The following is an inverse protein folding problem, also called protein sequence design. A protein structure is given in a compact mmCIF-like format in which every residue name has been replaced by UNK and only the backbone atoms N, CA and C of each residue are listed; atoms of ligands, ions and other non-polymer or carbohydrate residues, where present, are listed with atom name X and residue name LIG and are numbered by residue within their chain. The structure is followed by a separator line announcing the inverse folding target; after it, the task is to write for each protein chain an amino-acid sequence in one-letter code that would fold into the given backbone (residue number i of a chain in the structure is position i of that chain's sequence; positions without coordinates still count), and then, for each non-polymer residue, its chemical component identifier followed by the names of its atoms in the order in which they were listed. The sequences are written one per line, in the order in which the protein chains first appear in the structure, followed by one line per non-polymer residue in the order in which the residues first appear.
data_IF_491541734389
#
_entry.id   IF_491541734389
#
_cell.length_a   1.000
_cell.length_b   1.000
_cell.length_c   1.000
_cell.angle_alpha   90.00
_cell.angle_beta   90.00
_cell.angle_gamma   90.00
#
_symmetry.space_group_name_H-M   'P 1'
#
loop_
_entity.id
_entity.type
_entity.pdbx_description
1 polymer ?
#
# COMPACT_ATOMS: atom_id res chain seq x y z
N UNK A 1 25.14 0.92 30.78
CA UNK A 1 24.35 1.09 28.96
C UNK A 1 23.26 0.92 29.35
N UNK A 2 22.28 0.32 29.61
CA UNK A 2 21.09 0.06 30.07
C UNK A 2 20.35 1.64 30.40
N UNK A 3 20.65 2.10 31.67
CA UNK A 3 20.16 3.07 32.46
C UNK A 3 20.83 4.39 31.65
N UNK A 4 21.79 4.16 30.77
CA UNK A 4 21.79 5.63 30.09
C UNK A 4 21.20 5.82 28.74
N UNK A 5 20.64 4.96 27.83
CA UNK A 5 19.90 4.25 26.88
C UNK A 5 18.77 4.68 27.57
N UNK A 6 18.15 4.32 28.51
CA UNK A 6 16.62 4.36 29.16
C UNK A 6 16.17 5.83 29.58
N UNK A 7 17.74 6.58 30.39
CA UNK A 7 17.86 7.95 30.58
C UNK A 7 17.50 8.70 29.35
N UNK A 8 18.26 8.28 27.76
CA UNK A 8 18.24 9.13 26.45
C UNK A 8 16.94 9.13 26.23
N UNK A 9 16.03 7.74 25.76
CA UNK A 9 15.29 7.18 25.61
C UNK A 9 14.31 8.31 26.09
N UNK A 10 13.66 8.17 27.96
CA UNK A 10 12.73 9.31 28.11
C UNK A 10 12.87 10.80 28.34
N UNK A 11 14.57 11.77 28.09
CA UNK A 11 14.36 12.61 27.39
C UNK A 11 14.12 12.93 26.15
N UNK A 12 14.12 11.91 25.23
CA UNK A 12 13.91 11.97 23.71
C UNK A 12 12.38 12.19 23.57
N UNK A 13 11.72 11.50 24.66
CA UNK A 13 10.08 11.26 24.77
C UNK A 13 9.75 12.92 25.24
N UNK A 14 10.29 13.16 26.11
CA UNK A 14 9.79 14.55 26.71
C UNK A 14 10.15 15.88 25.67
N UNK A 15 10.92 15.60 24.85
CA UNK A 15 11.44 16.67 24.11
C UNK A 15 10.89 16.66 22.42
N UNK A 16 10.79 15.41 22.05
CA UNK A 16 10.10 14.97 21.14
C UNK A 16 11.15 14.35 19.80
N UNK A 17 11.98 14.67 20.00
CA UNK A 17 13.45 14.33 19.34
C UNK A 17 14.70 13.31 19.70
N UNK A 18 14.68 12.05 19.43
CA UNK A 18 14.20 11.42 17.91
C UNK A 18 13.07 11.02 18.22
N UNK A 19 12.61 10.74 17.42
CA UNK A 19 11.70 10.09 17.11
C UNK A 19 11.44 8.22 18.08
N UNK A 20 10.74 8.08 18.78
CA UNK A 20 10.20 6.51 19.23
C UNK A 20 10.68 5.47 18.19
N UNK A 21 10.55 5.91 16.31
CA UNK A 21 11.18 4.27 15.36
C UNK A 21 12.76 4.26 15.24
N UNK A 22 13.55 5.81 15.71
CA UNK A 22 15.14 6.43 15.63
C UNK A 22 15.46 5.56 16.54
N UNK A 23 14.88 5.50 18.05
CA UNK A 23 15.63 4.92 19.30
C UNK A 23 15.57 3.19 18.93
N UNK A 24 14.19 2.65 18.59
CA UNK A 24 14.08 1.16 18.24
C UNK A 24 15.17 1.31 17.54
N UNK A 25 15.61 1.33 16.55
CA UNK A 25 16.28 1.53 15.55
C UNK A 25 17.94 1.28 16.31
N UNK A 26 18.34 2.34 16.91
CA UNK A 26 19.36 2.75 17.81
C UNK A 26 19.38 1.73 18.73
N UNK A 27 18.62 1.43 19.54
CA UNK A 27 18.15 0.07 20.67
C UNK A 27 18.71 -1.34 19.62
N UNK A 28 18.01 -1.50 19.10
CA UNK A 28 18.23 -2.76 17.86
C UNK A 28 19.50 -3.12 17.68
N UNK A 29 20.34 -2.06 17.14
CA UNK A 29 21.35 -1.80 16.60
C UNK A 29 22.66 -1.78 17.62
N UNK A 30 22.43 -1.32 18.68
CA UNK A 30 23.41 -1.88 20.19
C UNK A 30 23.06 -2.42 20.58
N UNK A 31 22.21 -3.80 20.43
CA UNK A 31 21.76 -5.24 20.76
C UNK A 31 22.59 -5.79 19.58
N UNK A 32 22.46 -6.24 18.67
CA UNK A 32 23.49 -6.77 17.86
C UNK A 32 24.78 -6.54 17.31
N UNK A 33 25.39 -5.41 17.40
CA UNK A 33 26.57 -4.95 17.62
C UNK A 33 27.33 -4.67 18.95
N UNK A 34 26.81 -4.77 19.82
CA UNK A 34 27.03 -5.00 21.35
C UNK A 34 26.82 -5.62 22.17
N UNK A 35 26.23 -6.92 22.15
CA UNK A 35 25.82 -8.34 22.24
C UNK A 35 26.38 -8.36 24.01
N UNK A 36 27.18 -8.13 23.94
CA UNK A 36 27.88 -8.02 25.93
C UNK A 36 27.04 -7.10 26.96
N UNK A 37 26.50 -6.42 25.95
CA UNK A 37 25.39 -5.30 26.75
C UNK A 37 23.60 -5.78 26.83
N UNK A 38 23.69 -7.02 26.56
CA UNK A 38 22.60 -7.73 26.13
C UNK A 38 22.33 -8.43 27.86
N UNK A 39 21.21 -8.71 28.35
CA UNK A 39 19.68 -7.39 27.93
C UNK A 39 19.91 -6.34 28.10
N UNK A 40 18.90 -5.39 27.57
CA UNK A 40 18.84 -3.97 27.96
C UNK A 40 17.27 -4.07 28.08
N UNK A 41 16.93 -4.72 29.76
CA UNK A 41 15.29 -4.51 30.23
C UNK A 41 14.94 -3.23 30.43
N UNK A 42 15.43 -2.41 30.97
CA UNK A 42 15.04 -0.96 31.06
C UNK A 42 15.03 -0.17 29.93
N UNK A 43 15.74 -0.16 29.23
CA UNK A 43 15.63 0.23 27.62
C UNK A 43 14.01 0.15 27.14
N UNK A 44 14.05 -1.20 27.32
CA UNK A 44 12.99 -2.07 26.42
C UNK A 44 12.02 -1.65 27.18
N UNK A 45 11.76 -1.05 28.46
CA UNK A 45 10.92 -1.19 29.30
C UNK A 45 10.09 0.64 29.24
N UNK A 46 11.25 1.26 28.86
CA UNK A 46 11.06 2.43 28.58
C UNK A 46 10.60 2.61 26.89
N UNK A 47 11.01 1.87 26.13
CA UNK A 47 10.54 2.07 24.79
C UNK A 47 8.88 1.61 24.81
N UNK A 48 8.99 0.91 25.50
CA UNK A 48 7.37 -0.13 25.28
C UNK A 48 6.06 0.89 26.47
N UNK A 49 6.78 1.70 27.26
CA UNK A 49 5.93 2.61 27.89
C UNK A 49 5.49 3.49 27.32
N UNK A 50 6.78 4.57 26.30
CA UNK A 50 6.36 5.17 25.11
C UNK A 50 5.51 4.70 23.91
N UNK A 51 5.25 3.58 23.68
CA UNK A 51 4.39 3.07 22.51
C UNK A 51 3.27 2.80 23.34
N UNK A 52 2.81 2.60 24.56
CA UNK A 52 1.67 2.80 25.34
C UNK A 52 0.89 4.23 25.39
N UNK A 53 1.87 5.07 25.69
CA UNK A 53 1.46 6.82 25.91
C UNK A 53 1.10 7.05 24.23
N UNK A 54 2.46 7.11 23.63
CA UNK A 54 1.96 7.21 22.41
C UNK A 54 1.84 6.30 21.29
N UNK A 55 1.14 5.75 20.81
CA UNK A 55 0.65 4.56 20.24
C UNK A 55 0.92 4.66 18.98
N UNK A 56 1.68 4.08 18.69
CA UNK A 56 1.80 4.32 16.36
C UNK A 56 0.33 4.40 15.82
N UNK A 57 0.03 5.30 15.04
CA UNK A 57 -0.88 5.54 13.99
C UNK A 57 -1.11 4.97 13.28
N UNK A 58 -1.64 3.82 13.08
CA UNK A 58 -2.14 2.86 12.25
C UNK A 58 -2.30 3.75 10.65
N UNK A 59 -1.57 2.84 9.99
CA UNK A 59 -1.78 4.22 8.22
C UNK A 59 -3.23 3.91 8.20
N UNK A 60 -4.15 5.12 7.53
CA UNK A 60 -5.76 5.06 6.73
C UNK A 60 -5.79 4.01 5.88
N UNK A 61 -7.38 3.25 6.27
CA UNK A 61 -7.25 2.21 5.31
C UNK A 61 -7.26 3.01 4.00
N UNK A 62 -7.04 2.93 2.64
CA UNK A 62 -7.38 3.33 1.65
C UNK A 62 -8.67 3.08 0.81
N UNK A 63 -9.63 3.69 0.66
CA UNK A 63 -10.85 3.82 0.43
C UNK A 63 -10.69 3.34 -1.42
N UNK A 64 -11.84 2.59 -1.96
CA UNK A 64 -11.45 2.30 -3.41
C UNK A 64 -11.67 3.31 -4.56
N UNK A 65 -12.43 4.64 -4.07
CA UNK A 65 -12.54 5.38 -4.94
C UNK A 65 -11.56 6.78 -4.54
N UNK A 66 -10.67 6.66 -3.94
CA UNK A 66 -9.39 7.98 -3.51
C UNK A 66 -8.38 6.77 -4.25
N UNK A 67 -8.28 5.28 -4.52
CA UNK A 67 -7.00 4.59 -4.96
C UNK A 67 -7.48 4.65 -6.28
N UNK A 68 -8.88 4.89 -7.49
CA UNK A 68 -9.39 4.68 -8.44
C UNK A 68 -8.71 6.61 -8.83
N UNK A 69 -9.47 7.23 -8.12
CA UNK A 69 -9.05 8.32 -8.06
C UNK A 69 -7.38 9.21 -7.89
N UNK A 70 -6.81 8.67 -7.20
CA UNK A 70 -5.01 8.85 -7.15
C UNK A 70 -4.36 7.80 -8.59
N UNK A 71 -5.16 6.77 -9.11
CA UNK A 71 -4.23 6.15 -10.25
C UNK A 71 -4.46 7.26 -11.16
N UNK A 72 -6.14 7.73 -11.54
CA UNK A 72 -6.11 8.64 -12.45
C UNK A 72 -5.36 9.77 -12.83
N UNK A 73 -5.31 10.35 -11.32
CA UNK A 73 -4.61 11.26 -11.10
C UNK A 73 -2.95 10.84 -11.34
N UNK A 74 -2.22 9.99 -11.31
CA UNK A 74 -0.90 9.59 -11.41
C UNK A 74 -0.89 9.70 -12.80
N UNK A 75 -1.65 9.32 -13.92
CA UNK A 75 -1.94 8.63 -15.47
C UNK A 75 -1.73 10.22 -16.16
N UNK A 76 -2.66 11.36 -15.43
CA UNK A 76 -2.88 11.89 -16.37
C UNK A 76 -1.59 13.35 -15.85
N UNK A 77 -0.95 12.81 -14.56
CA UNK A 77 0.20 13.22 -14.80
C UNK A 77 1.78 13.12 -15.57
N UNK A 78 1.52 11.88 -16.63
CA UNK A 78 2.27 10.74 -17.03
C UNK A 78 3.12 9.94 -16.25
N UNK A 79 2.59 9.29 -15.34
CA UNK A 79 3.01 8.50 -14.44
C UNK A 79 2.10 7.22 -13.87
N UNK A 80 2.16 6.81 -15.69
CA UNK A 80 1.22 5.55 -15.79
C UNK A 80 1.58 4.65 -14.72
N UNK A 81 3.52 3.74 -14.77
CA UNK A 81 3.78 2.85 -13.88
C UNK A 81 3.13 3.05 -12.24
N UNK A 82 3.27 4.34 -12.30
CA UNK A 82 2.53 4.41 -10.58
C UNK A 82 1.15 4.43 -10.59
N UNK A 83 0.54 4.95 -11.09
CA UNK A 83 -0.76 4.19 -11.80
C UNK A 83 -1.45 3.34 -11.62
N UNK A 84 -0.37 2.32 -12.09
CA UNK A 84 -1.05 0.77 -12.38
C UNK A 84 -0.27 0.24 -11.21
N UNK A 85 0.73 0.86 -10.69
CA UNK A 85 1.30 0.26 -8.95
C UNK A 85 0.30 0.67 -8.21
N UNK A 86 -0.67 1.58 -8.02
CA UNK A 86 -1.41 1.95 -6.74
C UNK A 86 -2.29 0.69 -6.96
N UNK A 87 -3.28 0.65 -8.37
CA UNK A 87 -4.02 0.03 -8.07
C UNK A 87 -4.39 -1.42 -7.50
N UNK A 88 -2.85 -2.08 -8.57
CA UNK A 88 -2.54 -3.33 -8.07
C UNK A 88 -2.34 -3.37 -6.72
N UNK A 89 -1.46 -2.85 -6.06
CA UNK A 89 -0.97 -2.58 -4.78
C UNK A 89 -2.26 -2.25 -3.62
N UNK A 90 -3.34 -2.22 -4.16
CA UNK A 90 -5.19 -1.91 -3.50
C UNK A 90 -5.52 -3.28 -3.78
N UNK A 91 -5.49 -4.22 -5.09
CA UNK A 91 -6.02 -5.15 -5.62
C UNK A 91 -5.56 -6.69 -4.79
N UNK A 92 -3.84 -6.92 -5.28
CA UNK A 92 -3.21 -7.94 -4.60
C UNK A 92 -2.98 -7.91 -3.21
N UNK A 93 -3.12 -6.31 -2.26
CA UNK A 93 -3.06 -6.05 -1.14
C UNK A 93 -0.94 -6.22 -0.99
N UNK A 94 -0.33 -5.36 -1.93
CA UNK A 94 0.79 -5.70 -2.37
C UNK A 94 1.76 -4.61 -1.40
N UNK A 95 2.64 -4.91 -0.95
CA UNK A 95 3.77 -4.08 -0.17
C UNK A 95 4.36 -2.81 -1.13
N UNK A 96 5.03 -1.75 -0.43
CA UNK A 96 5.48 -1.12 -1.48
C UNK A 96 7.06 -1.58 -2.08
N UNK A 97 7.72 -2.71 -1.41
CA UNK A 97 8.90 -3.22 -1.99
C UNK A 97 8.32 -4.48 -2.51
N UNK A 98 7.41 -5.14 -2.31
CA UNK A 98 6.73 -6.24 -3.33
C UNK A 98 6.40 -5.63 -4.47
N UNK A 99 5.63 -4.69 -4.75
CA UNK A 99 5.02 -4.27 -6.34
C UNK A 99 6.22 -3.44 -6.56
N UNK A 100 7.16 -2.97 -6.10
CA UNK A 100 8.39 -2.58 -6.77
C UNK A 100 9.59 -3.02 -7.32
N UNK A 101 9.51 -4.56 -6.86
CA UNK A 101 10.21 -5.93 -7.10
C UNK A 101 9.76 -6.44 -8.09
N UNK A 102 8.38 -6.28 -8.56
CA UNK A 102 8.02 -7.08 -9.57
C UNK A 102 8.95 -6.73 -11.16
N UNK A 103 9.16 -7.81 -11.71
CA UNK A 103 10.20 -8.26 -13.01
C UNK A 103 8.67 -8.37 -14.16
N UNK A 104 8.98 -8.76 -15.20
CA UNK A 104 8.26 -8.59 -16.17
C UNK A 104 7.51 -10.41 -15.97
N UNK A 105 9.17 -10.70 -16.12
CA UNK A 105 8.53 -12.77 -15.64
C UNK A 105 7.79 -13.07 -14.23
N UNK A 106 7.42 -12.18 -13.27
CA UNK A 106 6.44 -12.07 -12.23
C UNK A 106 5.10 -11.83 -12.56
N UNK A 107 5.03 -11.52 -13.55
CA UNK A 107 3.34 -11.82 -14.34
C UNK A 107 3.11 -13.13 -15.03
N UNK A 108 2.18 -13.96 -14.38
CA UNK A 108 1.57 -14.86 -14.85
C UNK A 108 0.30 -15.10 -15.10
N UNK A 109 0.18 -15.01 -16.57
CA UNK A 109 -1.28 -14.67 -17.49
C UNK A 109 -1.71 -16.23 -17.79
N UNK A 110 -2.60 -16.84 -17.10
CA UNK A 110 -3.11 -18.02 -17.85
C UNK A 110 -4.47 -18.03 -18.01
N UNK A 111 -5.46 -16.58 -18.57
CA UNK A 111 -6.24 -16.48 -18.96
C UNK A 111 -7.25 -17.43 -20.16
N UNK A 112 -6.15 -18.16 -20.69
CA UNK A 112 -6.42 -19.13 -21.62
C UNK A 112 -6.25 -20.55 -21.49
N UNK A 113 -6.15 -20.81 -19.85
CA UNK A 113 -6.32 -22.07 -19.41
C UNK A 113 -7.22 -22.73 -19.33
N UNK A 114 -6.96 -24.55 -20.16
CA UNK A 114 -8.25 -24.76 -20.35
C UNK A 114 -8.99 -25.29 -18.77
N UNK A 115 -8.72 -25.22 -17.47
CA UNK A 115 -9.25 -25.54 -16.42
C UNK A 115 -9.65 -24.32 -15.88
N UNK A 116 -10.62 -24.28 -15.86
CA UNK A 116 -11.62 -22.78 -15.08
C UNK A 116 -11.14 -22.14 -14.14
N UNK A 117 -10.83 -22.77 -12.68
CA UNK A 117 -9.73 -22.97 -12.10
C UNK A 117 -8.70 -21.80 -12.09
N UNK A 118 -7.94 -23.09 -12.95
CA UNK A 118 -6.67 -21.87 -13.13
C UNK A 118 -6.13 -20.59 -13.81
N UNK A 119 -7.27 -20.40 -14.48
CA UNK A 119 -7.80 -19.35 -15.56
C UNK A 119 -7.75 -17.99 -14.71
N UNK A 120 -6.65 -16.86 -15.37
CA UNK A 120 -6.52 -15.78 -14.68
C UNK A 120 -5.08 -15.21 -14.38
N UNK A 121 -4.95 -13.84 -14.22
CA UNK A 121 -3.58 -13.36 -14.10
C UNK A 121 -3.47 -13.48 -12.75
N UNK A 122 -1.91 -13.66 -12.58
CA UNK A 122 -1.28 -13.75 -11.00
C UNK A 122 0.05 -13.12 -11.14
N UNK A 123 0.26 -12.40 -9.77
CA UNK A 123 1.69 -11.94 -9.72
C UNK A 123 2.32 -13.23 -8.29
N UNK A 124 3.64 -12.86 -9.32
CA UNK A 124 4.40 -14.15 -8.83
C UNK A 124 5.38 -13.47 -7.93
N UNK A 125 5.81 -13.54 -6.31
CA UNK A 125 6.55 -13.03 -5.10
C UNK A 125 7.58 -13.93 -4.98
N UNK A 126 8.80 -13.91 -5.60
CA UNK A 126 9.81 -14.94 -5.28
C UNK A 126 10.40 -14.84 -3.85
N UNK A 127 10.14 -13.80 -2.82
CA UNK A 127 10.37 -13.39 -1.80
C UNK A 127 9.47 -12.74 -0.87
N UNK A 128 8.87 -12.50 -0.14
CA UNK A 128 8.14 -11.46 0.94
C UNK A 128 8.71 -11.67 2.52
N UNK A 129 8.37 -10.43 2.83
CA UNK A 129 8.75 -10.60 4.79
C UNK A 129 8.36 -11.43 5.06
N UNK A 130 7.42 -12.43 4.67
CA UNK A 130 6.67 -13.22 5.47
C UNK A 130 6.27 -14.74 5.06
N UNK A 131 7.32 -14.95 3.77
CA UNK A 131 7.33 -16.09 2.83
C UNK A 131 8.48 -15.90 1.67
N UNK A 132 8.29 -17.00 0.75
CA UNK A 132 9.13 -16.74 -0.45
C UNK A 132 8.20 -17.63 -1.53
N UNK A 133 7.90 -17.95 -2.68
CA UNK A 133 7.71 -18.13 -3.83
C UNK A 133 6.07 -18.39 -3.72
N UNK A 134 5.47 -17.03 -3.25
CA UNK A 134 4.19 -16.92 -3.01
C UNK A 134 3.36 -15.97 -4.57
N UNK A 135 2.25 -16.43 -4.74
CA UNK A 135 1.59 -15.51 -5.63
C UNK A 135 0.50 -15.16 -5.05
N UNK A 136 -0.25 -13.98 -5.78
CA UNK A 136 -1.52 -13.49 -5.71
C UNK A 136 -2.04 -13.32 -6.93
N UNK A 137 -3.85 -13.83 -7.22
CA UNK A 137 -4.44 -13.79 -8.10
C UNK A 137 -5.20 -12.14 -8.19
N UNK A 138 -5.27 -11.81 -9.49
CA UNK A 138 -5.54 -10.42 -9.89
C UNK A 138 -7.06 -10.55 -9.85
N UNK A 139 -7.91 -9.78 -8.79
CA UNK A 139 -9.50 -9.87 -8.69
C UNK A 139 -9.70 -9.80 -9.98
N UNK A 140 -9.79 -8.06 -10.43
CA UNK A 140 -10.06 -7.50 -11.27
C UNK A 140 -9.63 -7.91 -12.69
N UNK A 141 -10.86 -8.38 -13.31
CA UNK A 141 -10.71 -8.30 -15.25
C UNK A 141 -10.06 -7.66 -15.39
N UNK A 142 -10.66 -6.23 -15.47
CA UNK A 142 -10.01 -5.36 -16.07
C UNK A 142 -8.25 -4.63 -15.77
N UNK A 143 -8.20 -4.60 -14.45
CA UNK A 143 -6.77 -5.03 -14.07
C UNK A 143 -5.91 -5.45 -14.58
N UNK A 144 -6.25 -6.88 -14.81
CA UNK A 144 -5.36 -8.30 -15.01
C UNK A 144 -5.16 -7.50 -15.95
N UNK A 145 -6.42 -7.53 -17.40
CA UNK A 145 -5.80 -6.93 -18.58
C UNK A 145 -4.70 -5.98 -18.90
N UNK A 146 -4.92 -4.73 -18.26
CA UNK A 146 -4.12 -3.99 -17.80
C UNK A 146 -2.33 -4.22 -17.36
N UNK A 147 -2.42 -5.20 -16.53
CA UNK A 147 -1.56 -5.59 -15.83
C UNK A 147 -0.69 -6.01 -17.17
N UNK A 148 -1.10 -7.15 -18.19
CA UNK A 148 -0.60 -7.73 -18.69
C UNK A 148 -0.56 -6.77 -20.32
N UNK A 149 -0.98 -5.90 -20.23
CA UNK A 149 -1.09 -5.10 -21.21
C UNK A 149 0.56 -4.19 -21.20
N UNK A 150 0.60 -3.64 -19.37
CA UNK A 150 2.26 -3.16 -19.16
C UNK A 150 3.03 -3.75 -19.14
N UNK A 151 3.14 -5.21 -18.88
CA UNK A 151 4.09 -6.40 -18.57
C UNK A 151 4.50 -6.42 -20.18
N UNK A 152 3.92 -6.35 -21.39
CA UNK A 152 4.13 -6.38 -22.84
C UNK A 152 4.75 -5.23 -23.43
N UNK A 153 4.05 -4.35 -22.94
CA UNK A 153 5.06 -3.24 -23.25
C UNK A 153 6.40 -2.82 -22.71
N UNK A 154 6.19 -2.86 -21.30
CA UNK A 154 7.55 -3.18 -20.55
C UNK A 154 8.57 -4.02 -21.30
N UNK A 155 8.65 -5.05 -21.73
CA UNK A 155 9.17 -6.07 -21.98
C UNK A 155 9.74 -5.63 -23.46
N UNK A 156 8.74 -5.20 -24.72
CA UNK A 156 9.20 -4.64 -25.94
C UNK A 156 10.30 -3.41 -25.95
N UNK A 157 10.10 -3.05 -24.44
CA UNK A 157 10.82 -1.51 -24.36
C UNK A 157 12.03 -2.59 -23.60
N UNK A 158 12.12 -3.83 -22.88
CA UNK A 158 13.67 -4.19 -22.93
C UNK A 158 13.85 -3.85 -21.44
N UNK A 159 12.58 -3.50 -20.48
CA UNK A 159 12.53 -3.12 -19.09
C UNK A 159 12.62 -4.37 -18.11
N UNK A 160 13.48 -4.76 -17.50
CA UNK A 160 13.53 -5.81 -16.27
C UNK A 160 12.73 -5.89 -15.39
N UNK A 161 12.36 -4.72 -14.73
CA UNK A 161 11.30 -4.35 -13.97
C UNK A 161 9.91 -3.71 -14.38
N UNK A 162 9.11 -3.80 -14.08
CA UNK A 162 7.57 -3.55 -14.40
C UNK A 162 7.63 -1.82 -13.60
N UNK A 163 7.88 -1.84 -12.79
CA UNK A 163 7.64 -0.36 -11.69
C UNK A 163 8.91 0.31 -11.26
N UNK A 164 8.70 1.50 -10.93
CA UNK A 164 9.61 2.59 -10.37
C UNK A 164 10.17 1.53 -8.82
N UNK A 165 10.94 2.60 -8.25
CA UNK A 165 11.54 2.12 -6.91
C UNK A 165 10.75 2.49 -5.52
N UNK A 166 11.25 2.15 -4.75
CA UNK A 166 10.06 2.43 -3.64
C UNK A 166 9.90 4.43 -3.41
N UNK A 167 11.41 4.87 -3.40
CA UNK A 167 11.32 6.54 -3.30
C UNK A 167 10.39 7.40 -4.59
N UNK A 168 10.39 6.83 -5.84
CA UNK A 168 10.01 7.25 -6.81
C UNK A 168 8.08 7.44 -6.45
N UNK A 169 7.98 5.97 -6.18
CA UNK A 169 6.71 5.49 -5.93
C UNK A 169 5.88 6.46 -5.30
N UNK A 170 6.86 6.62 -4.01
CA UNK A 170 6.31 7.37 -2.60
C UNK A 170 5.51 8.61 -3.24
N UNK A 171 6.59 9.39 -4.33
CA UNK A 171 6.62 10.49 -4.62
C UNK A 171 5.46 10.99 -5.39
N UNK A 172 5.01 10.01 -6.15
CA UNK A 172 4.07 9.29 -7.32
C UNK A 172 2.48 9.54 -6.48
N UNK A 173 2.48 9.07 -5.27
CA UNK A 173 1.60 9.21 -4.51
C UNK A 173 1.40 10.27 -3.73
N UNK A 174 2.51 11.03 -3.22
CA UNK A 174 2.37 12.28 -2.33
C UNK A 174 1.66 13.48 -3.29
N UNK A 175 1.78 13.33 -4.69
CA UNK A 175 1.52 14.75 -5.12
C UNK A 175 0.05 14.12 -6.05
N UNK A 176 -0.18 13.15 -6.51
CA UNK A 176 -1.74 12.50 -6.38
C UNK A 176 -2.28 12.83 -5.33
N UNK A 177 -1.97 12.67 -4.20
CA UNK A 177 -2.78 13.03 -2.73
C UNK A 177 -3.03 14.59 -2.51
N UNK A 178 -2.60 15.17 -3.12
CA UNK A 178 -1.90 17.04 -3.18
C UNK A 178 -2.80 17.33 -4.38
N UNK A 179 -2.79 16.84 -5.38
CA UNK A 179 -3.87 17.42 -6.41
C UNK A 179 -5.25 17.03 -6.20
N UNK A 180 -5.74 16.24 -5.76
CA UNK A 180 -6.60 15.56 -5.16
C UNK A 180 -7.19 16.04 -3.83
N UNK A 181 -6.55 16.90 -3.04
CA UNK A 181 -6.72 17.70 -2.02
C UNK A 181 -6.97 16.22 -1.14
N UNK A 182 -6.27 15.65 -0.96
CA UNK A 182 -6.79 14.53 0.56
C UNK A 182 -5.05 13.97 1.22
N UNK A 183 -4.10 14.61 0.97
CA UNK A 183 -3.02 14.95 2.09
C UNK A 183 -2.64 16.62 2.31
N UNK A 184 -1.89 16.07 3.18
CA UNK A 184 -1.41 17.19 4.08
C UNK A 184 -1.54 17.61 5.30
N UNK A 185 -1.50 18.47 6.39
CA UNK A 185 -1.38 18.64 7.19
C UNK A 185 -2.97 19.04 7.47
N UNK A 186 -3.98 19.33 6.89
CA UNK A 186 -5.14 19.28 6.97
C UNK A 186 -5.74 17.54 7.20
N UNK A 187 -5.66 16.99 6.61
CA UNK A 187 -5.61 15.44 6.87
C UNK A 187 -5.09 14.72 8.07
N UNK A 188 -3.66 14.86 7.68
CA UNK A 188 -2.90 14.93 9.58
C UNK A 188 -3.47 15.03 10.41
N UNK A 189 -4.29 16.17 11.06
CA UNK A 189 -4.80 16.68 12.28
C UNK A 189 -5.98 15.78 12.26
N UNK A 190 -6.47 15.30 11.35
CA UNK A 190 -7.64 14.54 11.56
C UNK A 190 -7.59 12.52 11.68
N UNK A 191 -6.06 12.48 11.67
CA UNK A 191 -5.32 11.36 11.64
C UNK A 191 -5.35 10.67 10.47
N UNK A 192 -5.49 11.03 9.44
CA UNK A 192 -5.43 10.45 8.21
C UNK A 192 -4.22 11.07 7.27
N UNK A 193 -3.31 9.87 7.58
CA UNK A 193 -2.51 9.63 7.23
C UNK A 193 -2.35 8.71 6.06
N UNK A 194 -2.52 9.03 4.61
CA UNK A 194 -2.43 8.23 3.41
C UNK A 194 -0.92 7.93 3.63
N UNK A 195 -0.49 6.49 3.00
CA UNK A 195 1.00 5.94 2.40
C UNK A 195 0.81 4.86 1.79
N UNK A 196 2.08 4.52 1.16
CA UNK A 196 1.67 3.41 0.21
C UNK A 196 0.92 2.07 0.86
N UNK A 197 1.32 2.10 2.67
CA UNK A 197 0.71 0.74 3.00
C UNK A 197 -0.78 0.47 3.40
N UNK A 198 -1.27 2.00 3.06
CA UNK A 198 -2.68 2.46 3.26
C UNK A 198 -3.60 1.48 1.72
N UNK A 199 -3.07 1.34 0.79
CA UNK A 199 -3.65 0.07 -0.06
C UNK A 199 -3.82 -1.02 0.62
N UNK A 200 -2.77 -1.65 1.08
CA UNK A 200 -2.95 -2.89 1.76
C UNK A 200 -3.77 -3.21 2.47
N UNK A 201 -4.23 -1.55 3.77
CA UNK A 201 -5.07 -1.69 5.03
C UNK A 201 -6.83 -1.57 3.59
N UNK A 202 -6.52 -1.05 2.84
CA UNK A 202 -8.01 -0.59 2.33
C UNK A 202 -8.37 -1.58 1.21
N UNK A 203 -7.65 -2.49 0.48
CA UNK A 203 -7.64 -3.85 -0.23
C UNK A 203 -8.33 -4.79 0.76
N UNK A 204 -7.63 -5.11 2.27
CA UNK A 204 -8.33 -6.47 2.71
C UNK A 204 -9.86 -5.48 3.97
N UNK A 205 -9.35 -4.15 4.20
CA UNK A 205 -11.17 -3.83 4.65
C UNK A 205 -11.97 -4.27 3.57
N UNK A 206 -11.68 -3.60 2.23
CA UNK A 206 -12.70 -3.74 1.66
C UNK A 206 -13.76 -5.04 1.02
N UNK A 207 -12.18 -6.29 1.23
CA UNK A 207 -12.86 -7.67 1.11
C UNK A 207 -13.82 -8.31 2.53
N UNK A 208 -13.62 -7.50 3.55
CA UNK A 208 -14.13 -7.77 5.01
C UNK A 208 -15.79 -7.59 4.69
N UNK A 209 -15.21 -5.97 4.42
CA UNK A 209 -17.09 -5.44 3.90
C UNK A 209 -17.88 -6.03 2.77
N UNK A 210 -17.17 -6.34 1.97
CA UNK A 210 -17.86 -7.59 0.82
C UNK A 210 -17.95 -8.99 1.63
N UNK A 211 -17.96 -9.24 2.49
CA UNK A 211 -18.18 -10.42 3.07
C UNK A 211 -17.48 -11.60 3.12
N UNK A 212 -16.17 -11.38 2.40
CA UNK A 212 -15.14 -12.59 2.24
C UNK A 212 -14.95 -12.69 4.14
N UNK A 213 -14.65 -14.06 4.28
CA UNK A 213 -14.58 -14.68 5.62
C UNK A 213 -13.17 -14.77 6.16
N UNK A 214 -12.23 -14.55 7.25
CA UNK A 214 -11.11 -13.82 7.79
C UNK A 214 -9.99 -14.90 7.41
N UNK A 215 -10.27 -16.04 6.90
CA UNK A 215 -9.43 -17.13 7.21
C UNK A 215 -8.87 -17.01 5.40
N UNK A 216 -9.69 -16.57 4.32
CA UNK A 216 -9.86 -16.14 2.87
C UNK A 216 -8.83 -15.04 2.72
N UNK A 217 -9.32 -13.96 3.79
CA UNK A 217 -8.28 -12.57 4.28
C UNK A 217 -6.94 -13.09 4.97
N UNK A 218 -6.87 -13.82 5.10
CA UNK A 218 -5.38 -14.44 5.92
C UNK A 218 -4.64 -14.82 4.91
N UNK A 219 -5.39 -15.52 3.94
CA UNK A 219 -4.61 -16.74 3.26
C UNK A 219 -4.08 -15.37 1.68
N UNK A 220 -5.39 -14.55 1.33
CA UNK A 220 -4.96 -13.93 0.35
C UNK A 220 -3.87 -12.41 0.84
N UNK A 221 -3.95 -12.11 1.95
CA UNK A 221 -2.71 -11.26 2.90
C UNK A 221 -1.53 -11.46 3.07
N UNK A 222 -1.28 -13.21 2.91
CA UNK A 222 0.17 -13.70 3.29
C UNK A 222 0.06 -13.16 4.76
N UNK A 223 -0.58 -13.41 6.13
CA UNK A 223 -0.41 -13.43 7.30
C UNK A 223 -0.27 -14.98 7.96
N UNK A 224 0.19 -14.29 8.62
CA UNK A 224 0.92 -16.26 9.06
C UNK A 224 0.26 -16.00 10.24
N UNK A 225 -0.70 -15.17 10.93
CA UNK A 225 -1.65 -15.19 12.37
C UNK A 225 -2.82 -14.22 12.16
N UNK A 226 -3.90 -14.65 12.62
CA UNK A 226 -5.26 -13.50 12.46
C UNK A 226 -4.99 -12.26 13.30
N UNK A 227 -3.93 -12.31 14.04
CA UNK A 227 -4.15 -10.93 14.64
C UNK A 227 -3.21 -10.13 13.67
N UNK A 228 -2.62 -10.84 12.95
CA UNK A 228 -1.81 -9.46 12.06
C UNK A 228 -3.08 -9.43 10.90
N UNK A 229 -3.68 -9.89 10.92
CA UNK A 229 -5.07 -9.96 9.67
C UNK A 229 -5.89 -8.42 10.03
N UNK A 230 -6.60 -9.01 11.51
CA UNK A 230 -7.04 -8.21 12.41
C UNK A 230 -6.69 -6.36 12.05
N UNK A 231 -5.65 -6.74 12.72
CA UNK A 231 -5.04 -4.64 12.47
C UNK A 231 -4.82 -4.11 10.99
N UNK A 232 -4.99 -4.81 9.94
CA UNK A 232 -5.37 -4.41 8.58
C UNK A 232 -6.32 -4.36 8.20
N UNK A 233 -7.58 -5.08 8.58
CA UNK A 233 -9.16 -4.33 8.53
C UNK A 233 -9.64 -4.17 9.48
N UNK A 234 -9.80 -2.48 9.02
CA UNK A 234 -9.97 -1.49 9.50
C UNK A 234 -11.47 -0.97 8.59
N UNK A 235 -12.73 -1.49 8.79
CA UNK A 235 -13.68 -1.81 8.14
C UNK A 235 -14.40 -0.63 8.54
N UNK A 236 -14.89 -0.15 9.84
CA UNK A 236 -15.72 1.15 10.02
C UNK A 236 -14.43 2.55 9.57
N UNK A 237 -13.51 2.22 9.92
CA UNK A 237 -12.47 3.27 9.66
C UNK A 237 -12.36 3.96 8.60
N UNK A 238 -12.73 3.09 7.75
CA UNK A 238 -12.70 2.58 5.87
C UNK A 238 -14.33 3.38 5.17
N UNK A 239 -15.01 2.76 6.30
CA UNK A 239 -16.64 3.61 5.75
C UNK A 239 -16.54 5.15 6.28
N UNK A 240 -16.01 5.57 7.40
CA UNK A 240 -16.05 6.64 7.86
C UNK A 240 -15.21 7.91 6.21
N UNK A 241 -14.02 6.86 6.67
CA UNK A 241 -13.19 7.80 5.53
C UNK A 241 -13.82 8.11 4.15
N UNK A 242 -14.74 6.79 3.41
CA UNK A 242 -15.45 7.39 2.09
C UNK A 242 -16.04 8.15 2.27
N UNK A 243 -16.87 8.39 3.27
CA UNK A 243 -18.01 9.58 3.16
C UNK A 243 -16.91 10.96 3.62
N UNK A 244 -15.70 11.18 3.88
CA UNK A 244 -15.08 12.65 4.31
C UNK A 244 -14.08 12.68 2.84
N UNK A 245 -13.84 12.11 2.02
CA UNK A 245 -13.65 12.28 1.17
C UNK A 245 -13.81 13.98 0.29
N UNK A 246 -12.83 14.32 -0.98
CA UNK A 246 -13.40 15.60 -1.33
C UNK A 246 -14.08 15.14 -2.37
N UNK A 247 -14.75 15.77 -2.82
CA UNK A 247 -15.75 15.60 -4.18
C UNK A 247 -15.04 15.61 -5.39
N UNK A 248 -13.77 15.75 -5.89
CA UNK A 248 -13.01 16.00 -6.42
C UNK A 248 -12.44 14.55 -7.10
N UNK A 249 -12.45 13.64 -5.46
CA UNK A 249 -12.25 12.51 -5.61
C UNK A 249 -13.29 11.88 -6.29
N UNK A 250 -14.66 11.49 -5.31
CA UNK A 250 -15.40 10.81 -5.67
C UNK A 250 -16.14 11.29 -7.68
N UNK A 251 -15.78 12.28 -7.63
CA UNK A 251 -15.80 12.51 -9.46
C UNK A 251 -15.17 12.10 -10.44
N UNK A 252 -13.60 12.04 -10.04
CA UNK A 252 -12.39 11.19 -10.37
C UNK A 252 -12.62 9.96 -10.67
N UNK A 253 -13.10 9.43 -9.49
CA UNK A 253 -13.03 8.06 -9.25
C UNK A 253 -14.80 6.87 -10.08
N UNK A 254 -15.50 8.15 -9.92
CA UNK A 254 -17.20 7.74 -10.65
C UNK A 254 -16.18 7.87 -12.28
N UNK A 255 -15.95 8.71 -12.85
CA UNK A 255 -15.49 8.77 -14.37
C UNK A 255 -14.72 7.67 -14.73
N UNK A 256 -13.81 7.57 -13.60
CA UNK A 256 -12.48 6.29 -14.04
C UNK A 256 -13.37 4.53 -13.91
N UNK A 257 -13.89 4.44 -13.02
CA UNK A 257 -15.17 3.29 -13.26
C UNK A 257 -16.21 3.22 -14.30
N UNK A 258 -16.34 4.73 -15.08
CA UNK A 258 -17.18 4.44 -15.95
C UNK A 258 -16.59 3.87 -17.00
N UNK A 259 -15.48 4.47 -17.43
CA UNK A 259 -14.59 4.18 -18.67
C UNK A 259 -13.93 2.92 -18.59
N UNK A 260 -13.34 2.37 -17.43
CA UNK A 260 -12.86 1.25 -17.03
C UNK A 260 -11.29 1.11 -17.21
N UNK A 261 -10.56 0.68 -16.21
CA UNK A 261 -9.20 1.15 -15.64
C UNK A 261 -8.09 0.89 -16.75
N UNK A 262 -8.98 0.05 -17.95
CA UNK A 262 -8.07 -0.20 -19.00
C UNK A 262 -7.52 0.78 -19.87
N UNK A 263 -8.49 2.10 -19.31
CA UNK A 263 -8.27 3.64 -19.95
C UNK A 263 -7.26 4.27 -19.60
N UNK A 264 -6.34 3.80 -18.65
CA UNK A 264 -5.36 4.70 -18.02
C UNK A 264 -4.58 4.86 -18.88
N UNK A 265 -4.74 3.67 -20.21
CA UNK A 265 -3.35 3.42 -20.91
C UNK A 265 -3.49 4.53 -22.24
N UNK A 266 -4.57 5.13 -22.45
CA UNK A 266 -5.72 5.43 -23.70
C UNK A 266 -4.71 7.10 -23.71
N UNK A 267 -4.02 7.18 -25.19
CA UNK A 267 -3.69 8.24 -25.00
C UNK A 267 -4.40 9.94 -24.73
N UNK A 268 -5.84 9.73 -25.14
CA UNK A 268 -6.92 10.31 -24.94
C UNK A 268 -7.57 10.17 -23.72
N UNK A 269 -6.97 9.91 -22.64
CA UNK A 269 -7.65 9.65 -21.16
C UNK A 269 -8.38 11.01 -20.91
N UNK A 270 -7.20 12.02 -20.85
CA UNK A 270 -7.73 13.35 -20.53
C UNK A 270 -9.42 13.65 -20.65
N UNK A 271 -9.51 12.94 -22.16
CA UNK A 271 -11.40 13.33 -23.04
C UNK A 271 -12.01 12.54 -22.68
N UNK A 272 -11.35 11.44 -22.67
CA UNK A 272 -12.59 10.24 -22.08
C UNK A 272 -13.07 10.74 -20.58
N UNK A 273 -12.17 11.00 -19.48
CA UNK A 273 -12.29 11.30 -18.55
C UNK A 273 -13.56 12.44 -18.20
N UNK A 274 -13.39 13.74 -19.60
CA UNK A 274 -14.37 14.65 -19.67
C UNK A 274 -15.64 14.04 -19.99
N UNK A 275 -15.79 13.38 -21.23
CA UNK A 275 -17.07 13.10 -21.55
C UNK A 275 -17.67 11.99 -20.69
N UNK A 276 -16.79 11.10 -19.41
CA UNK A 276 -17.80 10.61 -18.94
C UNK A 276 -18.09 11.52 -17.61
N UNK A 277 -17.96 12.79 -17.89
CA UNK A 277 -19.22 13.94 -17.37
C UNK A 277 -20.15 14.03 -17.53
N UNK A 278 -20.46 13.52 -18.48
CA UNK A 278 -22.05 13.67 -18.91
C UNK A 278 -22.54 12.12 -18.39
#
# INVERSE_FOLDING_TARGET
MDYWFAYYAHTAYTVGRPSRGELEKALAGLEHWLPEFKPLPLSRRCMRGWGRLVPPMPAAPMPRDLALALAAAAALAGDLAAAIAMLLSHDCWLRISEVAGLTVDAVVDQRGAEDPVMRGVAVYLPRTKTGRRQAVRIDSPELAELVVAWRTASERAGARRLFPPPASLRVSLNRALQVLGAGGPAWETRGLHFVWHSFRHGGASRAYLEGRDMSAIILRGRWAAESSARHYVQAGRQMLLALALPPAVATLASRLARIGVAALVAPDLPERLRAAAR
#
